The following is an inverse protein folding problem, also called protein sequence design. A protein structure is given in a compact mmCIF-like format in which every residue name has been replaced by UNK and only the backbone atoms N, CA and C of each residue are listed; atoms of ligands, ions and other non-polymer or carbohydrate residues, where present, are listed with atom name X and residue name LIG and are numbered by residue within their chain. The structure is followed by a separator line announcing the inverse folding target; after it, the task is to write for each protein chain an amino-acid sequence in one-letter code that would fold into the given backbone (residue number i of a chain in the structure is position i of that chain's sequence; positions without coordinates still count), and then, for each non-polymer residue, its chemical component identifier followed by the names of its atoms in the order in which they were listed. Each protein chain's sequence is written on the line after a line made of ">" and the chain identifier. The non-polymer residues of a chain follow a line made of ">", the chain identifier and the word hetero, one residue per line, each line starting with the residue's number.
data_IF_682305078031
#
_entry.id   IF_682305078031
#
_cell.length_a   1.000
_cell.length_b   1.000
_cell.length_c   1.000
_cell.angle_alpha   90.00
_cell.angle_beta   90.00
_cell.angle_gamma   90.00
#
_symmetry.space_group_name_H-M   'P 1'
#
loop_
_entity.id
_entity.type
_entity.pdbx_description
1 polymer ?
#
# COMPACT_ATOMS: atom_id res chain seq x y z
N UNK A 1 -6.53 3.05 -20.29
CA UNK A 1 -7.31 1.72 -19.10
C UNK A 1 -7.08 3.08 -17.89
N UNK A 2 -7.96 3.33 -17.08
CA UNK A 2 -7.20 3.41 -15.62
C UNK A 2 -6.76 2.67 -14.94
N UNK A 3 -5.46 3.36 -14.08
CA UNK A 3 -5.04 2.15 -13.28
C UNK A 3 -6.07 2.24 -11.83
N UNK A 4 -6.03 1.93 -11.24
CA UNK A 4 -7.08 1.17 -10.14
C UNK A 4 -6.10 0.67 -8.83
N UNK A 5 -6.55 1.51 -7.85
CA UNK A 5 -5.58 0.63 -6.65
C UNK A 5 -6.79 0.17 -5.81
N UNK A 6 -6.89 -0.60 -5.61
CA UNK A 6 -8.03 -1.46 -4.72
C UNK A 6 -7.74 -1.52 -2.90
N UNK A 7 -8.65 -1.32 -2.47
CA UNK A 7 -8.50 -1.43 -1.18
C UNK A 7 -10.13 -2.35 -0.15
N UNK A 8 -9.78 -2.73 0.40
CA UNK A 8 -11.03 -3.87 1.03
C UNK A 8 -11.62 -3.27 1.90
N UNK A 9 -11.21 -2.39 2.61
CA UNK A 9 -11.93 -1.12 3.38
C UNK A 9 -11.44 0.17 3.32
N UNK A 10 -12.30 0.71 4.32
CA UNK A 10 -11.74 2.55 4.13
C UNK A 10 -10.58 2.99 5.35
N UNK A 11 -9.39 2.24 5.07
CA UNK A 11 -8.59 2.31 6.10
C UNK A 11 -7.79 4.08 6.54
N UNK A 12 -7.55 4.46 7.82
CA UNK A 12 -7.94 5.47 7.96
C UNK A 12 -6.58 6.72 7.22
N UNK A 13 -5.26 5.93 7.03
CA UNK A 13 -4.46 6.08 6.19
C UNK A 13 -4.73 7.04 5.01
N UNK A 14 -6.22 6.60 4.04
CA UNK A 14 -6.74 6.48 2.63
C UNK A 14 -7.27 8.29 3.02
N UNK A 15 -7.88 8.41 4.00
CA UNK A 15 -8.32 10.34 4.03
C UNK A 15 -9.73 9.75 3.37
N UNK A 16 -10.31 9.18 2.86
CA UNK A 16 -11.15 9.13 1.96
C UNK A 16 -10.83 9.93 0.22
N UNK A 17 -9.68 9.57 0.21
CA UNK A 17 -8.94 10.46 -1.22
C UNK A 17 -9.50 9.35 -2.66
N UNK A 18 -9.68 10.19 -3.62
CA UNK A 18 -10.72 9.12 -5.28
C UNK A 18 -9.81 8.69 -5.25
N UNK A 19 -8.12 10.00 -6.07
CA UNK A 19 -6.86 9.32 -6.47
C UNK A 19 -5.73 9.66 -6.06
N UNK A 20 -4.90 8.86 -6.29
CA UNK A 20 -3.77 8.95 -5.74
C UNK A 20 -2.60 9.04 -6.90
N UNK A 21 -1.39 9.79 -7.22
CA UNK A 21 -0.28 9.72 -7.86
C UNK A 21 0.79 8.46 -7.55
N UNK A 22 1.29 7.28 -8.00
CA UNK A 22 2.35 6.66 -7.08
C UNK A 22 3.39 7.35 -7.00
N UNK A 23 4.32 7.51 -6.34
CA UNK A 23 5.59 8.59 -6.31
C UNK A 23 7.08 8.05 -6.19
N UNK A 24 6.94 6.94 -5.74
CA UNK A 24 8.20 5.60 -5.39
C UNK A 24 7.70 4.21 -4.54
N UNK A 25 8.91 2.90 -5.34
CA UNK A 25 8.33 1.89 -4.95
C UNK A 25 9.68 1.30 -4.46
N UNK A 26 9.58 0.81 -3.16
CA UNK A 26 10.31 0.14 -2.77
C UNK A 26 10.34 -1.30 -2.39
N UNK A 27 11.57 -2.30 -2.94
CA UNK A 27 11.24 -3.74 -2.40
C UNK A 27 11.43 -4.24 -1.44
N UNK A 28 10.41 -4.91 -0.26
CA UNK A 28 10.88 -5.84 0.69
C UNK A 28 10.83 -7.06 0.46
N UNK A 29 12.33 -7.07 0.92
CA UNK A 29 12.16 -8.98 0.74
C UNK A 29 12.51 -9.45 1.59
N UNK A 30 12.16 -10.77 2.29
CA UNK A 30 12.00 -11.70 3.09
C UNK A 30 11.31 -11.00 4.25
N UNK A 31 10.18 -11.49 4.23
CA UNK A 31 9.22 -10.23 5.31
C UNK A 31 9.48 -11.25 6.79
N UNK A 32 9.89 -12.23 6.89
CA UNK A 32 9.62 -13.10 7.96
C UNK A 32 10.97 -11.96 8.75
N UNK A 33 11.91 -11.11 8.64
CA UNK A 33 13.19 -10.87 8.97
C UNK A 33 12.62 -9.64 9.65
N UNK A 34 11.29 -8.98 9.02
CA UNK A 34 10.91 -7.52 9.10
C UNK A 34 9.72 -7.67 10.51
N UNK A 35 9.41 -8.28 10.84
CA UNK A 35 8.99 -8.97 12.35
C UNK A 35 9.75 -8.64 13.53
N UNK A 36 11.15 -8.48 13.30
CA UNK A 36 12.24 -8.39 14.09
C UNK A 36 12.64 -6.88 14.25
N UNK A 37 12.54 -6.13 13.30
CA UNK A 37 12.82 -4.63 13.23
C UNK A 37 11.29 -3.51 13.49
N UNK A 38 11.83 -2.88 14.35
CA UNK A 38 10.26 -2.22 15.09
C UNK A 38 9.95 -1.04 14.30
N UNK A 39 10.96 -0.76 13.11
CA UNK A 39 10.77 0.85 12.27
C UNK A 39 9.56 0.29 10.99
N UNK A 40 9.88 -1.37 10.84
CA UNK A 40 9.33 -1.83 9.46
C UNK A 40 7.72 -2.49 10.26
N UNK A 41 7.95 -2.70 11.36
CA UNK A 41 6.29 -3.33 12.07
C UNK A 41 5.92 -2.33 12.28
N UNK A 42 5.96 -0.67 12.71
CA UNK A 42 5.73 0.46 12.66
C UNK A 42 4.93 0.68 11.14
N UNK A 43 5.17 0.43 9.97
CA UNK A 43 4.64 0.89 8.70
C UNK A 43 4.03 -0.33 8.40
N UNK A 44 4.17 -1.72 8.72
CA UNK A 44 3.10 -2.75 8.50
C UNK A 44 1.67 -1.96 9.11
N UNK A 45 1.49 -1.54 10.32
CA UNK A 45 0.75 -1.63 11.38
C UNK A 45 -0.14 -0.18 10.77
N UNK A 46 0.49 0.93 9.96
CA UNK A 46 0.14 1.85 9.93
C UNK A 46 -0.69 1.49 8.47
N UNK A 47 -0.34 0.83 7.47
CA UNK A 47 -0.68 -0.45 6.37
C UNK A 47 -2.22 -1.10 6.24
N UNK A 48 -1.98 -1.38 7.71
CA UNK A 48 -2.93 -2.30 7.67
C UNK A 48 -4.10 -2.30 8.87
N UNK A 49 -3.89 -1.40 9.72
CA UNK A 49 -4.92 -1.03 11.01
C UNK A 49 -5.98 -0.42 10.26
N UNK A 50 -7.03 -1.25 10.47
CA UNK A 50 -8.32 -0.71 10.48
C UNK A 50 -8.86 -0.06 11.03
N UNK A 51 -10.05 1.22 11.04
CA UNK A 51 -11.17 1.33 11.90
C UNK A 51 -11.23 1.10 13.36
N UNK A 52 -11.54 -0.16 13.55
CA UNK A 52 -12.06 -0.78 14.55
C UNK A 52 -10.63 -1.23 15.13
N UNK A 53 -9.62 -0.69 14.88
CA UNK A 53 -8.25 -1.25 15.13
C UNK A 53 -8.10 -2.79 15.19
N UNK A 54 -8.51 -3.16 14.09
CA UNK A 54 -7.82 -4.69 13.97
C UNK A 54 -6.52 -4.34 13.30
N UNK A 55 -5.65 -5.50 12.85
CA UNK A 55 -4.67 -5.25 11.77
C UNK A 55 -5.01 -6.57 11.19
N UNK A 56 -4.63 -6.35 9.88
CA UNK A 56 -4.22 -8.14 8.94
C UNK A 56 -2.73 -8.33 9.46
N UNK A 57 -2.29 -9.34 9.75
CA UNK A 57 -0.61 -10.09 9.72
C UNK A 57 -0.63 -10.26 8.21
N UNK A 58 0.44 -10.09 8.22
CA UNK A 58 1.26 -10.06 6.82
C UNK A 58 1.81 -11.19 7.01
N UNK A 59 1.84 -12.21 6.17
CA UNK A 59 3.00 -13.17 6.10
C UNK A 59 4.16 -13.13 5.60
N UNK A 60 4.58 -14.17 5.98
CA UNK A 60 6.20 -14.34 4.87
C UNK A 60 6.28 -14.54 3.65
N UNK A 61 7.07 -13.59 3.10
CA UNK A 61 7.22 -13.25 1.32
C UNK A 61 8.31 -11.77 1.41
N UNK A 62 8.09 -11.31 -0.06
CA UNK A 62 8.55 -10.59 -0.80
C UNK A 62 7.11 -9.57 -1.07
N UNK A 63 7.92 -8.34 -0.75
CA UNK A 63 6.52 -7.08 -1.00
C UNK A 63 7.07 -6.24 -2.08
N UNK A 64 6.51 -5.28 -2.48
CA UNK A 64 6.40 -3.84 -2.68
C UNK A 64 5.65 -2.96 -1.92
N UNK A 65 6.51 -1.90 -1.65
CA UNK A 65 6.03 -0.91 -0.29
C UNK A 65 5.50 0.34 -1.41
N UNK A 66 4.88 0.52 -1.94
CA UNK A 66 4.14 1.56 -2.62
C UNK A 66 3.42 2.72 -1.93
N UNK A 67 4.46 4.14 -2.76
CA UNK A 67 4.32 5.68 -1.47
C UNK A 67 2.73 6.11 -2.87
N UNK A 68 2.59 6.61 -2.53
CA UNK A 68 0.75 7.51 -2.90
C UNK A 68 1.26 9.14 -2.63
N UNK A 69 1.16 10.31 -3.82
CA UNK A 69 0.53 11.47 -2.97
C UNK A 69 -0.48 11.63 -3.53
N UNK A 70 -1.85 11.25 -2.66
CA UNK A 70 -3.16 11.61 -3.19
C UNK A 70 -3.54 13.32 -3.20
N UNK A 71 -5.07 12.75 -3.96
CA UNK A 71 -5.54 14.25 -4.47
C UNK A 71 -5.85 15.69 -3.28
N UNK A 72 -5.46 15.04 -1.89
CA UNK A 72 -6.02 15.84 -0.93
C UNK A 72 -4.75 16.35 -0.10
N UNK A 73 -3.27 16.35 -1.26
CA UNK A 73 -2.20 16.21 -0.47
C UNK A 73 -1.87 15.64 0.43
N UNK A 74 -2.48 14.37 0.85
CA UNK A 74 -2.38 13.50 2.62
C UNK A 74 -1.94 12.15 1.76
N UNK A 75 0.04 12.12 1.58
CA UNK A 75 0.32 11.38 1.33
C UNK A 75 -0.05 9.58 2.26
N UNK A 76 0.37 8.09 1.46
CA UNK A 76 -0.29 7.36 2.30
C UNK A 76 0.82 5.96 1.20
N UNK A 77 1.04 5.19 2.24
CA UNK A 77 1.43 3.77 1.47
C UNK A 77 0.48 2.94 1.49
N UNK A 78 1.26 1.90 0.86
CA UNK A 78 0.10 0.44 0.74
C UNK A 78 0.83 -0.52 0.16
N UNK A 79 1.39 -1.69 0.69
CA UNK A 79 2.08 -3.08 0.72
C UNK A 79 1.13 -4.18 0.18
N UNK A 80 1.97 -4.52 -1.03
CA UNK A 80 1.44 -5.40 -1.52
C UNK A 80 2.09 -6.38 -2.00
N UNK A 81 1.63 -7.69 -2.11
CA UNK A 81 2.73 -9.17 -2.14
C UNK A 81 3.77 -9.03 -3.75
N UNK A 82 4.66 -8.72 -4.00
CA UNK A 82 5.43 -9.01 -5.11
C UNK A 82 5.00 -10.21 -5.58
N UNK A 83 4.31 -10.24 -6.62
CA UNK A 83 4.15 -11.15 -7.91
C UNK A 83 3.75 -10.74 -8.67
N UNK A 84 3.80 -11.67 -10.51
CA UNK A 84 3.72 -11.28 -11.35
C UNK A 84 2.92 -10.20 -11.73
N UNK A 85 1.37 -10.81 -11.05
CA UNK A 85 0.09 -9.42 -11.58
C UNK A 85 0.74 -7.89 -11.05
N UNK A 86 0.68 -8.06 -9.27
CA UNK A 86 1.11 -6.49 -8.58
C UNK A 86 2.53 -6.21 -9.48
N UNK A 87 3.20 -6.67 -9.27
CA UNK A 87 4.61 -6.01 -10.26
C UNK A 87 4.12 -5.56 -11.89
N UNK A 88 3.47 -6.12 -12.73
CA UNK A 88 3.11 -5.76 -14.11
C UNK A 88 2.25 -4.37 -13.81
N UNK A 89 1.65 -4.72 -12.87
CA UNK A 89 0.74 -3.52 -12.55
C UNK A 89 0.97 -1.75 -12.03
N UNK A 90 2.24 -1.97 -11.07
CA UNK A 90 2.94 -1.04 -10.35
C UNK A 90 4.42 -0.27 -10.55
N UNK A 91 5.41 -1.47 -11.34
CA UNK A 91 6.45 -1.05 -11.30
C UNK A 91 7.14 -0.16 -12.12
N UNK A 92 6.60 0.21 -13.19
CA UNK A 92 6.73 0.81 -14.35
C UNK A 92 5.48 1.92 -14.59
N UNK A 93 4.86 2.46 -13.39
CA UNK A 93 3.69 3.43 -13.12
C UNK A 93 4.15 4.40 -12.06
N UNK A 94 5.12 4.36 -12.07
CA UNK A 94 5.55 5.92 -11.11
C UNK A 94 5.40 7.09 -12.07
N UNK A 95 5.08 8.07 -11.24
CA UNK A 95 4.31 9.05 -11.74
C UNK A 95 2.79 9.23 -12.42
N UNK A 96 2.36 7.89 -12.19
CA UNK A 96 1.22 7.77 -12.61
C UNK A 96 -0.42 8.27 -12.32
N UNK A 97 -1.09 8.32 -11.99
CA UNK A 97 -2.46 8.80 -11.42
C UNK A 97 -3.20 7.17 -10.97
N UNK A 98 -3.65 7.16 -10.36
CA UNK A 98 -4.88 5.93 -10.11
C UNK A 98 -5.94 6.29 -8.96
N UNK A 99 -6.73 5.73 -9.59
CA UNK A 99 -8.41 5.78 -9.05
C UNK A 99 -8.27 4.97 -7.68
N UNK A 100 -8.48 5.31 -6.53
CA UNK A 100 -9.04 4.70 -5.33
C UNK A 100 -10.05 4.29 -5.04
N UNK A 101 -10.55 3.01 -5.24
CA UNK A 101 -11.38 2.30 -5.24
C UNK A 101 -11.66 1.35 -2.94
N UNK A 102 -12.65 1.44 -2.82
CA UNK A 102 -12.68 0.75 -1.38
C UNK A 102 -13.81 0.28 -1.35
N UNK A 103 -13.57 -1.14 -1.54
CA UNK A 103 -14.55 -2.21 -0.73
C UNK A 103 -16.07 -1.47 -0.08
N UNK A 104 -17.40 -1.40 -0.36
CA UNK A 104 -18.36 -1.21 0.18
C UNK A 104 -18.73 -2.46 1.19
#
# INVERSE_FOLDING_TARGET
>A
MANVIKFDCNYPKLCNQAKAKLVWIDEIRDCDFVLKYPALKALFEYDTKGSDGSCFNINRGDYLLLFFAGDKGIMFSTIRRDNPSNRSKYINKIGKWFDVEVKQ
#
